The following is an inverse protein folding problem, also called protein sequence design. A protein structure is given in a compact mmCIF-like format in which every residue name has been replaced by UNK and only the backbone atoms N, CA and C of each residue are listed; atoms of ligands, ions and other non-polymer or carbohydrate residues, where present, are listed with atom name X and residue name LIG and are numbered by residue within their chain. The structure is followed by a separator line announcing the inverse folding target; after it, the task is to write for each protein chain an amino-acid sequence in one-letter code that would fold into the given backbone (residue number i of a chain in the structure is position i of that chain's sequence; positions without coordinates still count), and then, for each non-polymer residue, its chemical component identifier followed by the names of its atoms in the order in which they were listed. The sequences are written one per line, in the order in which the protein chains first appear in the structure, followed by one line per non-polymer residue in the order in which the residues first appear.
data_IF_831219840693
#
_entry.id   IF_831219840693
#
_cell.length_a   1.000
_cell.length_b   1.000
_cell.length_c   1.000
_cell.angle_alpha   90.00
_cell.angle_beta   90.00
_cell.angle_gamma   90.00
#
_symmetry.space_group_name_H-M   'P 1'
#
loop_
_entity.id
_entity.type
_entity.pdbx_description
1 polymer ?
#
# COMPACT_ATOMS: atom_id res chain seq x y z
N UNK A 1 -1.30 8.84 -14.72
CA UNK A 1 -1.71 8.64 -13.16
C UNK A 1 -2.79 9.18 -12.73
N UNK A 2 -3.53 8.70 -11.41
CA UNK A 2 -4.73 9.56 -11.37
C UNK A 2 -4.87 9.04 -9.83
N UNK A 3 -4.31 10.43 -9.23
CA UNK A 3 -4.59 9.65 -7.35
C UNK A 3 -5.84 9.60 -7.07
N UNK A 4 -6.14 9.34 -5.83
CA UNK A 4 -7.46 9.28 -4.94
C UNK A 4 -8.50 8.68 -5.86
N UNK A 5 -8.35 7.41 -6.51
CA UNK A 5 -9.50 6.63 -6.99
C UNK A 5 -9.90 5.28 -6.00
N UNK A 6 -11.46 5.28 -5.97
CA UNK A 6 -11.73 3.90 -5.39
C UNK A 6 -12.15 3.47 -6.61
N UNK A 7 -11.94 1.74 -6.63
CA UNK A 7 -12.72 0.87 -7.52
C UNK A 7 -13.80 1.20 -8.22
N UNK A 8 -14.93 1.88 -7.66
CA UNK A 8 -16.13 2.36 -8.34
C UNK A 8 -15.70 3.44 -9.00
N UNK A 9 -14.77 4.68 -8.55
CA UNK A 9 -14.70 5.79 -9.39
C UNK A 9 -13.90 5.47 -10.76
N UNK A 10 -12.96 4.43 -10.14
CA UNK A 10 -12.38 4.05 -11.39
C UNK A 10 -12.96 3.54 -12.41
N UNK A 11 -13.90 3.02 -12.11
CA UNK A 11 -14.88 2.29 -13.55
C UNK A 11 -16.09 3.44 -13.72
N UNK A 12 -16.51 4.27 -12.98
CA UNK A 12 -17.57 5.32 -13.41
C UNK A 12 -16.77 6.68 -14.38
N UNK A 13 -15.89 6.64 -14.47
CA UNK A 13 -14.60 7.48 -14.90
C UNK A 13 -13.67 6.95 -16.22
N UNK A 14 -14.65 5.69 -16.59
CA UNK A 14 -14.54 4.98 -18.32
C UNK A 14 -12.55 4.63 -17.81
N UNK A 15 -11.78 4.53 -16.85
CA UNK A 15 -10.20 4.29 -16.39
C UNK A 15 -10.26 3.09 -17.10
N UNK A 16 -10.77 2.02 -16.45
CA UNK A 16 -11.16 0.89 -16.22
C UNK A 16 -11.04 0.40 -17.68
N UNK A 17 -11.67 1.41 -18.08
CA UNK A 17 -12.05 0.80 -20.33
C UNK A 17 -11.07 0.87 -20.90
N UNK A 18 -9.99 2.19 -20.39
CA UNK A 18 -8.99 2.43 -20.71
C UNK A 18 -7.86 1.32 -20.33
N UNK A 19 -8.04 0.67 -19.12
CA UNK A 19 -6.75 -0.26 -18.93
C UNK A 19 -7.28 -1.94 -19.58
N UNK A 20 -8.74 -2.02 -19.57
CA UNK A 20 -9.15 -3.27 -20.17
C UNK A 20 -8.67 -3.06 -22.26
N UNK A 21 -8.93 -1.59 -23.01
CA UNK A 21 -8.58 -1.81 -24.10
C UNK A 21 -7.18 -1.88 -24.45
N UNK A 22 -6.38 -2.03 -23.36
CA UNK A 22 -4.56 -2.24 -23.51
C UNK A 22 -4.37 -3.33 -23.19
N UNK A 23 -4.91 -4.41 -22.46
CA UNK A 23 -4.79 -5.33 -22.32
C UNK A 23 -4.89 -6.33 -23.12
N UNK A 24 -3.36 -7.61 -23.32
CA UNK A 24 -3.19 -8.41 -24.25
C UNK A 24 -3.02 -9.38 -23.59
N UNK A 25 -3.71 -10.95 -24.67
CA UNK A 25 -3.30 -12.37 -24.05
C UNK A 25 -2.10 -12.41 -23.30
N UNK A 26 -1.66 -12.89 -21.78
CA UNK A 26 -0.92 -13.21 -21.24
C UNK A 26 -0.38 -12.03 -20.46
N UNK A 27 -1.07 -11.05 -20.28
CA UNK A 27 -0.39 -9.77 -19.80
C UNK A 27 -0.96 -10.15 -18.07
N UNK A 28 -0.32 -10.34 -17.08
CA UNK A 28 -0.45 -9.66 -15.74
C UNK A 28 -1.28 -8.32 -15.17
N UNK A 29 -2.32 -8.29 -15.10
CA UNK A 29 -2.91 -7.40 -14.34
C UNK A 29 -2.82 -6.98 -12.59
N UNK A 30 -2.00 -6.18 -12.48
CA UNK A 30 -1.91 -6.49 -11.01
C UNK A 30 -3.37 -5.03 -10.71
N UNK A 31 -4.15 -6.09 -9.49
CA UNK A 31 -5.65 -4.98 -9.44
C UNK A 31 -5.29 -4.77 -7.61
N UNK A 32 -5.16 -3.51 -6.72
CA UNK A 32 -5.37 -3.13 -5.96
C UNK A 32 -5.67 -1.80 -5.58
N UNK A 33 -7.24 -2.01 -4.95
CA UNK A 33 -8.12 -1.07 -4.50
C UNK A 33 -8.90 -1.34 -2.89
N UNK A 34 -9.29 -0.31 -2.10
CA UNK A 34 -9.89 -0.72 -1.09
C UNK A 34 -9.86 0.78 -0.24
N UNK A 35 -8.41 1.58 -0.08
CA UNK A 35 -8.15 3.38 0.57
C UNK A 35 -8.92 3.87 0.18
N UNK A 36 -9.49 4.07 -1.34
CA UNK A 36 -10.31 5.36 -1.33
C UNK A 36 -12.00 4.60 -1.04
N UNK A 37 -12.26 3.12 -1.44
CA UNK A 37 -13.55 2.90 -1.23
C UNK A 37 -14.23 3.03 -0.15
N UNK A 38 -13.20 2.74 1.05
CA UNK A 38 -14.27 2.98 2.30
C UNK A 38 -14.36 4.37 2.03
N UNK A 39 -14.05 5.63 1.46
CA UNK A 39 -14.33 6.83 1.89
C UNK A 39 -15.88 7.12 1.96
N UNK A 40 -16.49 7.99 2.59
CA UNK A 40 -18.01 7.99 2.49
C UNK A 40 -18.37 8.55 1.53
N UNK A 41 -17.67 9.54 0.64
CA UNK A 41 -17.87 10.48 -0.78
C UNK A 41 -18.33 9.59 -1.39
N UNK A 42 -19.84 10.01 -1.88
CA UNK A 42 -20.83 8.94 -2.67
C UNK A 42 -19.96 8.06 -4.28
N UNK A 43 -19.28 9.02 -4.79
CA UNK A 43 -18.65 9.01 -5.78
C UNK A 43 -17.24 8.13 -5.50
N UNK A 44 -17.06 7.68 -4.23
CA UNK A 44 -16.09 6.57 -4.40
C UNK A 44 -16.42 5.34 -3.33
N UNK A 45 -17.08 5.40 -2.41
CA UNK A 45 -17.90 4.87 -1.84
C UNK A 45 -18.52 3.64 -1.82
N UNK A 46 -17.90 2.14 -1.59
CA UNK A 46 -18.58 0.74 -1.78
C UNK A 46 -18.66 0.32 -0.71
N UNK A 47 -19.05 -0.53 -0.26
CA UNK A 47 -19.30 -1.58 0.67
C UNK A 47 -18.67 -2.91 0.52
N UNK A 48 -18.08 -3.55 1.23
CA UNK A 48 -17.32 -4.89 1.79
C UNK A 48 -18.15 -5.89 1.41
N UNK A 49 -17.98 -6.83 0.65
CA UNK A 49 -19.23 -8.25 0.62
C UNK A 49 -20.27 -8.01 -0.61
N UNK A 50 -20.52 -6.61 -0.86
CA UNK A 50 -21.20 -6.44 -2.03
C UNK A 50 -20.68 -5.69 -2.80
N UNK A 51 -20.62 -4.13 -2.65
CA UNK A 51 -20.40 -3.33 -4.14
C UNK A 51 -18.75 -3.52 -4.66
N UNK A 52 -17.94 -3.49 -3.53
CA UNK A 52 -16.64 -3.84 -3.65
C UNK A 52 -16.34 -5.01 -3.98
N UNK A 53 -16.66 -5.83 -3.62
CA UNK A 53 -16.58 -7.40 -4.41
C UNK A 53 -17.30 -7.59 -5.77
N UNK A 54 -18.58 -6.97 -6.12
CA UNK A 54 -18.93 -7.00 -7.31
C UNK A 54 -17.60 -6.20 -7.85
N UNK A 55 -17.32 -4.84 -8.24
CA UNK A 55 -15.86 -4.48 -8.57
C UNK A 55 -15.07 -5.22 -8.78
N UNK A 56 -14.41 -5.82 -7.77
CA UNK A 56 -13.22 -6.25 -7.77
C UNK A 56 -13.66 -8.00 -8.92
N UNK A 57 -14.62 -8.59 -8.72
CA UNK A 57 -15.00 -9.32 -9.86
C UNK A 57 -15.27 -8.78 -11.32
N UNK A 58 -15.72 -7.92 -11.50
CA UNK A 58 -15.64 -7.59 -12.62
C UNK A 58 -14.00 -7.03 -12.87
N UNK A 59 -13.19 -7.01 -12.28
CA UNK A 59 -11.82 -6.08 -12.66
C UNK A 59 -11.01 -8.03 -13.38
N UNK A 60 -11.91 -8.65 -12.11
CA UNK A 60 -10.87 -10.21 -12.44
C UNK A 60 -11.73 -10.89 -13.88
N UNK A 61 -13.06 -11.42 -13.88
CA UNK A 61 -13.59 -11.32 -15.12
C UNK A 61 -13.26 -10.96 -16.53
N UNK A 62 -13.06 -9.69 -16.38
CA UNK A 62 -12.86 -8.75 -17.90
C UNK A 62 -10.97 -8.81 -18.26
N UNK A 63 -10.76 -9.13 -17.66
CA UNK A 63 -9.45 -9.22 -17.44
C UNK A 63 -8.90 -10.55 -18.08
N UNK A 64 -9.70 -11.58 -17.64
CA UNK A 64 -9.76 -12.48 -18.35
C UNK A 64 -10.15 -13.04 -19.40
N UNK A 65 -11.62 -12.26 -19.79
CA UNK A 65 -12.04 -11.87 -21.33
C UNK A 65 -11.08 -11.66 -22.18
N UNK A 66 -10.17 -10.48 -22.20
CA UNK A 66 -8.88 -10.41 -22.52
C UNK A 66 -8.11 -11.07 -22.94
N UNK A 67 -7.87 -12.41 -22.30
CA UNK A 67 -7.33 -13.38 -21.77
C UNK A 67 -5.43 -12.97 -20.99
N UNK A 68 -5.81 -11.92 -20.31
CA UNK A 68 -5.13 -11.31 -19.11
C UNK A 68 -5.09 -12.44 -18.27
N UNK A 69 -3.87 -12.09 -17.09
CA UNK A 69 -3.65 -13.33 -15.99
C UNK A 69 -3.97 -11.90 -14.69
N UNK A 70 -5.00 -11.77 -13.69
CA UNK A 70 -5.27 -10.70 -13.30
C UNK A 70 -4.84 -11.75 -11.44
N UNK A 71 -4.10 -10.77 -10.57
CA UNK A 71 -3.56 -10.80 -9.13
C UNK A 71 -4.23 -9.81 -8.51
N UNK A 72 -4.76 -10.41 -7.34
CA UNK A 72 -5.73 -9.61 -6.59
C UNK A 72 -4.43 -9.22 -5.34
N UNK A 73 -4.35 -7.70 -5.02
CA UNK A 73 -3.90 -7.34 -3.70
C UNK A 73 -4.88 -6.55 -2.44
N UNK A 74 -4.62 -6.74 -1.45
CA UNK A 74 -5.54 -5.70 -0.50
C UNK A 74 -4.61 -4.61 -0.33
N UNK A 75 -5.08 -3.87 0.76
CA UNK A 75 -4.56 -2.73 0.92
C UNK A 75 -2.90 -2.65 2.03
N UNK A 76 -2.24 -1.73 1.65
CA UNK A 76 -0.83 -1.39 2.47
C UNK A 76 -1.63 -1.10 4.01
N UNK A 77 -1.13 -0.64 5.24
CA UNK A 77 -1.03 -0.54 6.36
C UNK A 77 -1.32 1.34 6.47
N UNK A 78 -1.89 1.75 6.89
CA UNK A 78 -1.35 3.11 7.23
C UNK A 78 -0.81 3.37 8.58
N UNK A 79 0.02 3.84 8.96
CA UNK A 79 1.17 4.31 9.91
C UNK A 79 -0.20 4.86 11.14
N UNK A 80 -0.61 3.93 12.08
CA UNK A 80 -1.45 4.33 12.99
C UNK A 80 -0.88 3.42 14.16
N UNK A 81 0.26 4.04 15.00
CA UNK A 81 -0.15 3.39 16.32
C UNK A 81 -0.82 3.68 17.76
N UNK A 82 -0.99 2.97 18.43
CA UNK A 82 -2.02 3.26 19.72
C UNK A 82 -1.61 1.96 20.77
N UNK A 83 -2.47 2.06 21.46
CA UNK A 83 -3.21 0.91 22.24
C UNK A 83 -4.30 -0.21 21.88
N UNK A 84 -4.75 -1.34 21.85
CA UNK A 84 -5.69 -2.08 21.49
C UNK A 84 -7.30 -1.27 22.61
N UNK A 85 -7.16 -0.71 23.51
CA UNK A 85 -8.65 0.21 23.78
C UNK A 85 -8.66 1.20 22.95
N UNK A 86 -7.48 1.98 22.03
CA UNK A 86 -7.99 2.73 21.09
C UNK A 86 -8.17 2.51 19.61
N UNK A 87 -8.26 1.23 19.82
CA UNK A 87 -8.66 0.49 18.06
C UNK A 87 -9.95 0.82 18.46
N UNK A 88 -10.54 0.17 20.14
CA UNK A 88 -12.35 0.66 20.55
C UNK A 88 -12.75 1.93 19.79
N UNK A 89 -12.47 2.72 20.46
CA UNK A 89 -12.39 3.92 20.86
C UNK A 89 -12.58 4.43 18.76
N UNK A 90 -11.56 4.43 18.44
CA UNK A 90 -11.23 4.80 16.91
C UNK A 90 -12.51 4.56 16.13
N UNK A 91 -13.00 2.94 16.28
CA UNK A 91 -14.01 2.29 15.45
C UNK A 91 -15.08 2.97 15.89
N UNK A 92 -15.38 3.04 17.19
CA UNK A 92 -16.65 3.51 17.87
C UNK A 92 -16.68 5.29 17.74
N UNK A 93 -15.56 6.17 17.17
CA UNK A 93 -16.15 7.26 17.20
C UNK A 93 -16.20 7.29 15.29
N UNK A 94 -15.38 6.83 14.75
CA UNK A 94 -15.80 6.19 12.80
C UNK A 94 -17.07 5.96 12.98
N UNK A 95 -18.17 5.14 13.51
CA UNK A 95 -19.29 4.61 13.41
C UNK A 95 -20.07 6.03 13.81
N UNK A 96 -19.68 6.87 15.04
CA UNK A 96 -20.23 8.00 15.51
C UNK A 96 -20.36 8.98 14.02
N UNK A 97 -19.41 9.15 13.59
CA UNK A 97 -18.68 10.55 12.48
C UNK A 97 -20.31 9.55 10.98
N UNK A 98 -19.96 8.83 11.02
CA UNK A 98 -20.78 8.34 9.96
C UNK A 98 -22.11 8.29 9.96
N UNK A 99 -22.54 7.68 11.27
CA UNK A 99 -24.11 8.16 11.57
C UNK A 99 -24.57 9.85 11.71
N UNK A 100 -23.46 10.34 11.71
CA UNK A 100 -23.62 12.03 11.79
C UNK A 100 -23.19 12.85 10.49
N UNK A 101 -23.34 11.61 9.39
CA UNK A 101 -22.43 12.37 7.94
C UNK A 101 -20.97 13.56 7.97
N UNK A 102 -20.36 12.50 9.12
CA UNK A 102 -19.08 13.52 9.32
C UNK A 102 -18.43 12.95 8.46
N UNK A 103 -16.99 13.60 7.20
CA UNK A 103 -16.25 12.75 6.64
C UNK A 103 -15.25 12.20 7.53
N UNK A 104 -14.86 11.10 7.76
CA UNK A 104 -13.84 10.75 8.88
C UNK A 104 -13.04 10.99 8.26
N UNK A 105 -12.41 11.12 6.81
CA UNK A 105 -11.60 11.58 6.05
C UNK A 105 -10.02 12.23 7.08
N UNK A 106 -11.42 13.68 6.72
CA UNK A 106 -10.65 14.88 7.56
C UNK A 106 -9.65 14.43 8.65
N UNK A 107 -10.14 13.36 9.39
CA UNK A 107 -9.77 13.38 10.98
C UNK A 107 -8.79 12.35 10.65
N UNK A 108 -8.78 11.20 9.85
CA UNK A 108 -7.78 10.30 9.69
C UNK A 108 -6.25 10.85 9.24
N UNK A 109 -6.61 11.16 8.14
CA UNK A 109 -5.09 12.32 7.77
C UNK A 109 -4.09 13.43 8.64
N UNK A 110 -4.99 13.30 9.61
CA UNK A 110 -4.69 14.08 11.09
C UNK A 110 -3.25 13.39 11.82
N UNK A 111 -1.74 13.89 11.62
CA UNK A 111 -1.26 13.11 12.13
C UNK A 111 -1.08 13.25 13.77
N UNK A 112 -1.79 12.21 14.44
CA UNK A 112 -1.47 12.35 16.06
C UNK A 112 -0.44 11.46 16.34
N UNK A 113 0.59 11.73 16.27
CA UNK A 113 2.22 11.30 16.67
C UNK A 113 2.58 11.38 18.06
N UNK A 114 1.94 12.71 18.79
CA UNK A 114 2.14 13.45 19.44
C UNK A 114 1.87 12.56 20.82
N UNK A 115 1.30 11.68 21.10
CA UNK A 115 0.55 10.52 21.70
C UNK A 115 1.14 9.21 21.75
N UNK A 116 2.08 8.82 20.60
CA UNK A 116 2.48 7.66 20.45
C UNK A 116 3.30 6.92 21.60
N UNK A 117 3.40 6.35 21.77
CA UNK A 117 4.48 5.39 23.39
C UNK A 117 4.75 4.22 23.11
N UNK A 118 5.60 4.26 24.09
CA UNK A 118 6.55 3.01 23.78
C UNK A 118 5.45 1.75 23.70
N UNK A 119 5.77 0.38 22.88
CA UNK A 119 5.28 -0.29 23.31
C UNK A 119 3.49 -0.51 22.68
N UNK A 120 3.39 0.83 22.06
CA UNK A 120 2.15 0.84 20.97
C UNK A 120 2.31 0.00 19.66
N UNK A 121 1.07 -1.06 19.42
CA UNK A 121 0.85 -1.56 18.67
C UNK A 121 0.15 -0.80 17.10
N UNK A 122 0.67 -1.49 15.98
CA UNK A 122 0.36 -0.97 15.01
C UNK A 122 -0.93 -1.20 14.62
N UNK A 123 -2.16 -0.37 14.22
CA UNK A 123 -3.71 -0.51 14.39
C UNK A 123 -4.26 -0.57 13.11
N UNK A 124 -4.81 -1.70 12.60
CA UNK A 124 -5.21 -1.71 11.58
C UNK A 124 -6.48 -0.86 10.98
N UNK A 125 -6.73 0.02 9.88
CA UNK A 125 -7.76 1.06 9.57
C UNK A 125 -8.71 0.44 8.67
N UNK A 126 -8.66 -0.31 8.61
CA UNK A 126 -9.31 -0.79 6.37
C UNK A 126 -10.52 -1.77 6.72
N UNK A 127 -10.51 -2.44 8.28
CA UNK A 127 -11.58 -3.53 8.30
C UNK A 127 -11.66 -4.66 7.48
N UNK A 128 -13.00 -4.59 7.13
CA UNK A 128 -13.57 -5.75 5.89
C UNK A 128 -12.51 -5.47 5.09
N UNK A 129 -12.19 -4.54 4.55
CA UNK A 129 -12.38 -4.26 2.89
C UNK A 129 -10.59 -4.68 2.83
N UNK A 130 -9.89 -5.44 3.64
CA UNK A 130 -9.16 -6.20 3.82
C UNK A 130 -9.42 -7.92 3.35
N UNK A 131 -10.77 -7.85 3.99
CA UNK A 131 -11.00 -9.72 3.70
C UNK A 131 -11.64 -9.86 1.99
N UNK A 132 -12.44 -8.32 1.21
CA UNK A 132 -12.98 -8.20 0.22
C UNK A 132 -12.31 -9.09 -1.02
N UNK A 133 -10.65 -8.21 -1.29
CA UNK A 133 -9.77 -8.96 -2.24
C UNK A 133 -9.32 -10.55 -2.10
N UNK A 134 -8.93 -10.78 -0.59
CA UNK A 134 -8.78 -12.44 -0.75
C UNK A 134 -10.14 -13.22 -0.54
N UNK A 135 -11.38 -12.93 -0.68
CA UNK A 135 -12.81 -13.47 -0.60
C UNK A 135 -12.70 -13.95 -2.05
N UNK A 136 -13.02 -13.06 -2.88
CA UNK A 136 -12.93 -12.49 -4.07
C UNK A 136 -11.91 -13.26 -5.10
N UNK A 137 -10.54 -13.42 -4.06
CA UNK A 137 -9.45 -14.48 -4.99
C UNK A 137 -9.97 -16.12 -4.88
N UNK A 138 -10.34 -16.31 -3.82
CA UNK A 138 -10.38 -17.40 -3.41
C UNK A 138 -11.41 -17.75 -4.14
N UNK A 139 -13.14 -17.39 -4.31
CA UNK A 139 -13.79 -17.37 -5.20
C UNK A 139 -13.27 -17.37 -6.77
N UNK A 140 -12.69 -16.71 -6.81
CA UNK A 140 -12.27 -16.82 -8.66
C UNK A 140 -11.26 -17.83 -8.96
N UNK A 141 -10.18 -18.54 -7.78
CA UNK A 141 -9.18 -19.24 -8.26
C UNK A 141 -8.18 -17.94 -9.14
N UNK A 142 -7.81 -17.13 -7.98
CA UNK A 142 -6.79 -15.72 -8.29
C UNK A 142 -5.58 -15.76 -7.78
N UNK A 143 -4.74 -15.21 -7.93
CA UNK A 143 -3.28 -15.48 -6.89
C UNK A 143 -3.86 -14.22 -6.33
N UNK A 144 -4.03 -14.52 -4.80
CA UNK A 144 -4.04 -13.22 -3.83
C UNK A 144 -2.97 -12.95 -2.77
N UNK A 145 -2.04 -11.41 -2.77
CA UNK A 145 -0.82 -10.80 -2.41
C UNK A 145 -1.76 -10.34 -1.01
N UNK A 146 -1.45 -10.84 -0.11
CA UNK A 146 -1.87 -10.27 1.45
C UNK A 146 -0.62 -8.80 1.88
N UNK A 147 -0.67 -7.57 1.11
CA UNK A 147 0.21 -6.90 1.32
C UNK A 147 -0.23 -5.79 2.40
N UNK A 148 -1.35 -6.09 3.19
CA UNK A 148 -1.72 -5.80 4.37
C UNK A 148 -0.88 -6.39 5.23
N UNK A 149 -1.23 -7.59 5.72
CA UNK A 149 0.03 -8.35 6.68
C UNK A 149 1.84 -8.00 6.16
N UNK A 150 1.89 -8.04 5.25
CA UNK A 150 3.34 -7.80 5.31
C UNK A 150 3.95 -6.36 5.34
N UNK A 151 3.28 -5.31 5.18
CA UNK A 151 3.52 -3.91 5.37
C UNK A 151 3.33 -3.71 6.93
N UNK A 152 1.88 -4.92 7.30
CA UNK A 152 2.05 -4.76 9.14
C UNK A 152 3.20 -4.86 9.77
N UNK A 153 3.81 -6.03 9.61
CA UNK A 153 4.81 -6.87 9.99
C UNK A 153 6.07 -5.73 9.81
N UNK A 154 6.20 -5.30 8.70
CA UNK A 154 7.25 -4.09 8.40
C UNK A 154 7.31 -3.04 8.92
N UNK A 155 5.85 -2.32 8.98
CA UNK A 155 5.85 -1.17 10.11
C UNK A 155 5.66 -1.38 11.24
N UNK A 156 5.63 -2.20 12.09
CA UNK A 156 5.24 -2.69 13.59
C UNK A 156 6.72 -3.01 13.91
N UNK A 157 7.43 -3.65 12.56
CA UNK A 157 8.82 -4.46 13.31
C UNK A 157 9.59 -3.17 13.32
N UNK A 158 9.68 -1.87 12.74
CA UNK A 158 10.17 -0.60 12.72
C UNK A 158 9.33 0.05 14.22
N UNK A 159 8.64 -0.45 14.67
CA UNK A 159 7.99 0.51 15.11
C UNK A 159 7.97 1.78 14.76
N UNK A 160 7.01 2.86 15.95
CA UNK A 160 6.40 4.47 15.91
C UNK A 160 7.58 5.20 15.09
N UNK A 161 8.68 5.22 15.81
CA UNK A 161 9.88 5.71 15.33
C UNK A 161 10.27 6.13 14.01
N UNK A 162 10.58 4.45 14.15
CA UNK A 162 11.75 4.12 12.33
C UNK A 162 10.80 4.12 11.93
N UNK A 163 9.48 3.66 11.58
CA UNK A 163 8.71 3.75 10.45
C UNK A 163 8.02 4.94 9.67
N UNK A 164 8.36 6.38 10.51
CA UNK A 164 8.47 7.26 9.79
C UNK A 164 8.66 7.68 8.17
N UNK A 165 10.26 6.93 8.20
CA UNK A 165 11.21 7.00 7.35
C UNK A 165 10.42 6.50 5.73
N UNK A 166 8.94 5.84 6.03
CA UNK A 166 8.55 4.94 4.71
C UNK A 166 7.28 5.86 4.66
N UNK A 167 7.16 6.69 5.42
CA UNK A 167 5.87 7.27 5.11
C UNK A 167 6.43 9.01 4.51
N UNK A 168 5.68 9.70 3.67
CA UNK A 168 5.58 11.09 3.57
C UNK A 168 5.51 12.33 4.53
N UNK A 169 6.59 12.12 5.72
CA UNK A 169 7.26 12.79 6.76
C UNK A 169 8.44 13.96 6.20
N UNK A 170 7.83 14.85 6.04
CA UNK A 170 8.99 15.83 4.98
C UNK A 170 9.09 17.35 6.74
N UNK A 171 10.36 17.46 7.28
CA UNK A 171 10.55 18.79 7.76
C UNK A 171 10.10 20.02 7.01
N UNK A 172 9.49 20.80 7.85
CA UNK A 172 9.52 22.48 7.24
C UNK A 172 10.57 22.47 6.72
N UNK A 173 10.25 23.74 5.17
CA UNK A 173 11.46 24.16 4.83
C UNK A 173 12.41 23.06 4.30
N UNK A 174 12.48 21.73 4.65
CA UNK A 174 13.23 20.63 3.31
C UNK A 174 13.06 20.78 1.82
N UNK A 175 12.00 21.21 1.74
CA UNK A 175 11.75 20.90 0.12
C UNK A 175 10.51 22.13 -0.02
N UNK A 176 11.29 23.25 -1.44
CA UNK A 176 10.67 24.34 -1.36
C UNK A 176 9.25 24.49 -2.06
N UNK A 177 8.68 23.31 -2.16
CA UNK A 177 7.31 22.98 -2.65
C UNK A 177 6.31 22.56 -1.46
N UNK A 178 6.89 22.57 -0.93
CA UNK A 178 6.55 22.02 0.88
C UNK A 178 7.36 22.93 2.47
N UNK A 179 6.77 24.18 1.99
CA UNK A 179 7.47 24.90 3.22
C UNK A 179 7.23 24.69 4.41
N UNK A 180 6.14 24.39 4.36
CA UNK A 180 5.46 24.19 6.03
C UNK A 180 5.18 22.51 6.48
N UNK A 181 6.38 21.73 5.40
CA UNK A 181 6.55 20.25 5.90
C UNK A 181 5.38 19.33 5.42
N UNK A 182 5.56 18.33 6.12
CA UNK A 182 4.20 17.55 6.08
C UNK A 182 4.26 16.39 6.45
N UNK A 183 3.17 15.96 7.48
CA UNK A 183 3.06 15.01 8.11
C UNK A 183 2.22 13.89 7.76
N UNK A 184 2.32 12.75 7.28
CA UNK A 184 1.46 12.09 6.24
C UNK A 184 1.49 10.88 7.11
N UNK A 185 0.42 9.71 7.07
CA UNK A 185 0.68 8.65 7.90
C UNK A 185 0.10 7.30 6.60
N UNK A 186 -0.19 8.13 6.11
CA UNK A 186 -0.71 7.22 4.48
C UNK A 186 0.10 7.18 3.89
N UNK A 187 0.64 8.35 2.92
CA UNK A 187 1.25 7.73 1.79
C UNK A 187 2.49 8.21 1.82
N UNK A 188 3.45 6.82 1.00
CA UNK A 188 4.56 6.41 1.19
C UNK A 188 5.69 7.66 -0.18
N UNK A 189 7.07 7.57 0.83
CA UNK A 189 7.59 8.43 0.27
C UNK A 189 8.49 7.79 -0.51
N UNK A 190 9.41 7.92 -1.23
CA UNK A 190 9.98 7.51 -2.81
C UNK A 190 10.73 5.84 -2.23
N UNK A 191 11.67 6.18 -0.96
CA UNK A 191 12.14 5.27 -0.23
C UNK A 191 11.38 4.32 0.00
N UNK A 192 10.38 4.89 1.22
CA UNK A 192 9.26 3.49 1.65
C UNK A 192 8.48 2.55 0.64
N UNK A 193 8.12 3.51 -0.52
CA UNK A 193 7.91 2.98 -2.19
C UNK A 193 8.30 2.00 -2.23
N UNK A 194 9.93 2.07 -2.58
CA UNK A 194 11.04 1.16 -3.34
C UNK A 194 11.37 -0.24 -2.29
N UNK A 195 10.81 0.16 -0.83
CA UNK A 195 11.25 -0.79 0.59
C UNK A 195 9.94 -1.97 0.28
N UNK A 196 8.76 -1.25 0.30
CA UNK A 196 7.56 -2.19 -0.32
C UNK A 196 7.19 -2.57 -1.43
N UNK A 197 7.78 -2.00 -2.54
CA UNK A 197 8.11 -2.65 -3.66
C UNK A 197 8.80 -4.24 -3.98
N UNK A 198 9.85 -4.11 -3.04
CA UNK A 198 10.94 -5.20 -2.70
C UNK A 198 10.00 -6.16 -2.11
N UNK A 199 9.52 -5.98 -1.00
CA UNK A 199 8.14 -7.28 -0.42
C UNK A 199 7.58 -7.66 -1.10
N UNK A 200 6.64 -6.56 -2.39
CA UNK A 200 5.83 -7.04 -3.72
C UNK A 200 6.55 -7.80 -4.13
N UNK A 201 6.80 -7.43 -4.60
CA UNK A 201 8.16 -8.00 -6.04
C UNK A 201 8.40 -10.33 -5.06
N UNK A 202 9.15 -9.69 -3.89
CA UNK A 202 8.78 -11.50 -2.98
C UNK A 202 7.76 -11.75 -3.28
N UNK A 203 6.33 -11.41 -2.88
CA UNK A 203 5.48 -12.34 -2.47
C UNK A 203 4.69 -12.35 -3.80
N UNK A 204 5.00 -11.90 -5.23
CA UNK A 204 4.18 -11.78 -6.33
C UNK A 204 5.04 -13.32 -6.91
N UNK A 205 6.92 -13.56 -6.71
CA UNK A 205 7.30 -14.43 -7.17
C UNK A 205 6.47 -15.77 -6.06
N UNK A 206 6.56 -16.01 -5.21
CA UNK A 206 5.75 -16.54 -4.65
C UNK A 206 4.19 -17.28 -5.01
N UNK A 207 3.27 -16.62 -5.32
CA UNK A 207 2.13 -16.30 -5.90
C UNK A 207 2.08 -16.48 -7.07
N UNK A 208 2.96 -16.04 -7.76
CA UNK A 208 3.06 -16.36 -9.51
C UNK A 208 4.21 -17.10 -9.36
N UNK A 209 5.05 -18.21 -9.33
CA UNK A 209 5.91 -18.55 -10.05
C UNK A 209 6.36 -18.19 -11.29
N UNK A 210 6.09 -18.39 -12.43
CA UNK A 210 6.19 -18.09 -13.47
C UNK A 210 6.71 -16.41 -13.99
N UNK A 211 7.03 -15.94 -12.73
CA UNK A 211 7.15 -13.97 -12.65
C UNK A 211 8.47 -14.22 -11.90
N UNK A 212 8.89 -15.26 -10.79
CA UNK A 212 9.61 -16.01 -10.31
C UNK A 212 11.39 -15.63 -10.82
N UNK A 213 11.48 -15.86 -12.25
CA UNK A 213 12.58 -15.19 -12.82
C UNK A 213 13.00 -14.27 -13.34
N UNK A 214 11.98 -13.48 -13.37
CA UNK A 214 12.43 -11.95 -13.30
C UNK A 214 12.90 -11.19 -12.26
N UNK A 215 12.42 -11.46 -11.68
CA UNK A 215 13.14 -10.92 -10.02
C UNK A 215 14.24 -10.28 -9.90
N UNK A 216 14.78 -9.33 -9.45
CA UNK A 216 16.36 -9.12 -9.25
C UNK A 216 16.45 -8.87 -8.04
N UNK A 217 17.18 -8.78 -7.29
CA UNK A 217 18.07 -8.71 -5.68
C UNK A 217 19.34 -8.04 -6.08
N UNK A 218 19.27 -6.66 -4.96
CA UNK A 218 20.59 -6.03 -5.03
C UNK A 218 20.82 -5.27 -3.85
N UNK A 219 21.90 -6.14 -3.42
CA UNK A 219 22.57 -5.59 -2.04
C UNK A 219 22.25 -4.38 -1.40
N UNK A 220 22.21 -3.13 -2.94
CA UNK A 220 22.49 -1.84 -2.20
C UNK A 220 22.44 -1.22 -3.51
N UNK A 221 21.29 0.10 -3.73
CA UNK A 221 20.35 0.63 -4.34
C UNK A 221 21.15 1.62 -4.44
N UNK A 222 21.96 2.68 -5.01
CA UNK A 222 22.24 3.83 -5.76
C UNK A 222 21.53 4.90 -6.07
N UNK A 223 20.66 6.13 -5.48
CA UNK A 223 19.72 6.69 -6.43
C UNK A 223 19.96 8.34 -5.91
N UNK A 224 20.60 9.18 -6.84
CA UNK A 224 19.78 10.80 -6.06
C UNK A 224 19.33 11.53 -5.71
N UNK A 225 18.07 10.55 -6.24
CA UNK A 225 16.64 11.32 -5.54
C UNK A 225 16.23 10.94 -4.58
N UNK A 226 16.97 10.01 -3.83
CA UNK A 226 16.22 9.06 -2.42
C UNK A 226 15.92 8.01 -2.69
N UNK A 227 15.29 7.42 -3.87
CA UNK A 227 14.67 6.19 -3.63
C UNK A 227 15.69 5.03 -3.52
N UNK A 228 17.34 5.20 -3.64
CA UNK A 228 18.10 4.13 -3.11
C UNK A 228 18.43 4.18 -1.67
N UNK A 229 19.28 3.27 -1.27
CA UNK A 229 19.68 3.11 -0.05
C UNK A 229 21.45 4.02 0.28
N UNK A 230 21.46 4.58 -0.75
CA UNK A 230 22.63 5.87 -0.44
C UNK A 230 22.38 6.74 -1.73
N UNK A 231 23.48 7.62 -1.60
CA UNK A 231 22.79 8.86 -2.55
C UNK A 231 24.05 8.80 -3.61
N UNK A 232 25.26 8.34 -3.29
CA UNK A 232 26.67 8.24 -3.71
C UNK A 232 27.19 6.52 -3.73
N UNK A 233 28.01 6.19 -5.06
CA UNK A 233 28.60 4.90 -5.32
C UNK A 233 29.88 4.96 -3.72
N UNK A 234 30.00 5.99 -4.04
CA UNK A 234 31.30 5.64 -2.73
C UNK A 234 30.60 5.23 -1.04
N UNK A 235 29.53 6.06 -1.11
CA UNK A 235 28.74 5.69 0.28
C UNK A 235 28.12 4.32 0.17
N UNK A 236 28.09 3.57 -0.74
CA UNK A 236 27.48 2.26 -0.96
C UNK A 236 29.21 1.32 -0.99
N UNK A 237 29.98 2.02 -1.35
CA UNK A 237 31.19 0.91 -1.06
C UNK A 237 31.52 0.45 0.45
N UNK A 238 31.56 2.10 0.93
CA UNK A 238 32.07 1.94 2.23
C UNK A 238 30.43 1.51 3.32
N UNK A 239 29.82 1.34 2.99
CA UNK A 239 28.44 -0.02 3.31
C UNK A 239 28.76 -1.51 3.13
N UNK A 240 29.65 -1.66 2.29
CA UNK A 240 29.70 -3.16 1.87
C UNK A 240 31.09 -3.79 3.17
N UNK A 241 30.50 -4.84 3.99
CA UNK A 241 31.15 -5.39 4.87
C UNK A 241 32.37 -5.95 4.43
N UNK A 242 33.42 -5.58 5.55
CA UNK A 242 35.40 -6.26 5.19
C UNK A 242 34.79 -7.42 5.26
N UNK A 243 35.53 -8.46 4.50
CA UNK A 243 36.16 -10.03 4.41
C UNK A 243 35.26 -10.51 4.35
N UNK A 244 34.58 -10.40 2.80
CA UNK A 244 33.18 -11.06 2.22
C UNK A 244 34.26 -12.30 1.91
N UNK A 245 34.13 -12.90 2.39
CA UNK A 245 34.64 -14.41 1.22
C UNK A 245 34.36 -15.15 0.33
N UNK A 246 32.79 -15.29 0.37
CA UNK A 246 32.26 -16.03 -1.16
C UNK A 246 30.85 -15.45 -1.62
N UNK A 247 30.74 -14.11 -1.14
CA UNK A 247 29.48 -13.44 -1.67
C UNK A 247 29.91 -12.20 -2.68
N UNK A 248 29.29 -11.92 -3.52
CA UNK A 248 29.50 -10.67 -4.49
C UNK A 248 28.18 -9.67 -4.09
N UNK A 249 28.94 -8.22 -3.93
CA UNK A 249 27.89 -7.27 -3.49
C UNK A 249 27.50 -7.01 -4.84
N UNK A 250 26.10 -7.02 -5.36
CA UNK A 250 24.99 -6.67 -6.52
C UNK A 250 24.35 -5.30 -6.35
#
# INVERSE_FOLDING_TARGET
AQNGRSSKSFIDEGRWDKVLSLIKKGDYVFIQFGHNDEKLSAERHTDPGTTFDANLRKFVNETRAKGGIPVLFNSIVRRKFGTSNDKAVAEAILQDDIRKGINPDAKRDASQDDEVREGDKLIDTHGAYLDSPRNVAEELDVPFIDMNRLTHELVEGLGPKESKKLFMWVPANAIASMAKGREDNTHLNVYGARVIAGITVDAIAKAVPELAKYVRHYDFVVAQDGSGDFFTVQEAINAVPDFRKNVRTT
#
